data_IF_730645390889
#
_entry.id   IF_730645390889
#
_cell.length_a   1.000
_cell.length_b   1.000
_cell.length_c   1.000
_cell.angle_alpha   90.00
_cell.angle_beta   90.00
_cell.angle_gamma   90.00
#
_symmetry.space_group_name_H-M   'P 1'
#
loop_
_entity.id
_entity.type
_entity.pdbx_description
1 polymer ?
#
# COMPACT_ATOMS: atom_id res chain seq x y z
N UNK A 1 2.25 19.70 24.21
CA UNK A 1 0.95 19.86 22.80
C UNK A 1 0.66 17.81 22.73
N UNK A 2 -0.54 17.69 22.80
CA UNK A 2 -1.04 16.38 22.37
C UNK A 2 -1.26 16.26 20.99
N UNK A 3 -0.23 15.37 20.77
CA UNK A 3 -0.14 14.83 19.27
C UNK A 3 -1.68 13.90 18.55
N UNK A 4 -2.42 14.90 18.33
CA UNK A 4 -3.86 14.44 18.55
C UNK A 4 -4.15 14.29 16.68
N UNK A 5 -4.45 12.93 16.50
CA UNK A 5 -5.07 12.50 15.69
C UNK A 5 -6.53 13.47 15.14
N UNK A 6 -6.84 13.46 13.79
CA UNK A 6 -7.76 14.30 13.24
C UNK A 6 -8.88 13.97 13.23
N UNK A 7 -10.04 14.59 13.72
CA UNK A 7 -11.70 13.50 13.74
C UNK A 7 -11.48 13.29 12.61
N UNK A 8 -13.38 12.50 12.54
CA UNK A 8 -13.45 12.12 10.74
C UNK A 8 -14.20 13.55 11.09
N UNK A 9 -15.14 14.78 11.57
CA UNK A 9 -15.08 16.15 11.63
C UNK A 9 -14.27 16.91 10.33
N UNK A 10 -13.15 16.85 11.42
CA UNK A 10 -11.87 17.46 10.19
C UNK A 10 -11.44 16.58 9.70
N UNK A 11 -11.76 15.70 9.09
CA UNK A 11 -11.48 14.97 7.78
C UNK A 11 -12.61 15.40 6.82
N UNK A 12 -13.47 15.42 7.34
CA UNK A 12 -14.85 15.81 6.40
C UNK A 12 -15.08 17.15 5.58
N UNK A 13 -14.31 18.21 6.47
CA UNK A 13 -14.46 19.75 6.63
C UNK A 13 -13.34 20.63 6.03
N UNK A 14 -12.32 20.32 6.43
CA UNK A 14 -11.13 20.58 6.42
C UNK A 14 -10.86 20.92 4.85
N UNK A 15 -9.77 21.66 4.16
CA UNK A 15 -9.37 21.75 3.03
C UNK A 15 -8.15 20.87 2.98
N UNK A 16 -8.40 20.23 1.68
CA UNK A 16 -7.00 19.51 1.19
C UNK A 16 -5.02 20.21 1.62
N UNK A 17 -4.62 21.61 1.52
CA UNK A 17 -3.46 21.72 1.73
C UNK A 17 -3.50 21.95 3.48
N UNK A 18 -4.66 21.69 4.15
CA UNK A 18 -4.55 21.53 5.91
C UNK A 18 -4.82 20.12 6.05
N UNK A 19 -5.37 19.76 5.46
CA UNK A 19 -5.33 17.92 5.60
C UNK A 19 -3.89 17.36 5.40
N UNK A 20 -3.51 17.65 4.07
CA UNK A 20 -2.22 17.58 3.93
C UNK A 20 -1.34 17.58 4.89
N UNK A 21 -0.98 18.82 4.86
CA UNK A 21 -0.18 19.25 6.28
C UNK A 21 -0.35 18.33 7.67
N UNK A 22 -1.80 18.60 8.09
CA UNK A 22 -1.89 17.57 9.56
C UNK A 22 -1.53 16.64 9.59
N UNK A 23 -1.93 15.36 8.52
CA UNK A 23 -1.67 14.13 8.52
C UNK A 23 0.00 13.36 8.37
N UNK A 24 0.72 14.93 7.19
CA UNK A 24 1.98 15.06 7.22
C UNK A 24 3.01 14.85 8.62
N UNK A 25 2.32 15.61 9.46
CA UNK A 25 3.25 16.39 10.46
C UNK A 25 2.42 15.17 11.80
N UNK A 26 1.27 14.76 11.63
CA UNK A 26 0.99 13.92 12.90
C UNK A 26 1.83 12.30 12.34
N UNK A 27 2.14 11.98 11.45
CA UNK A 27 2.91 10.38 11.10
C UNK A 27 4.35 11.18 11.32
N UNK A 28 4.68 11.93 11.17
CA UNK A 28 6.68 12.45 11.28
C UNK A 28 6.35 12.49 13.10
N UNK A 29 5.27 12.78 13.79
CA UNK A 29 5.72 13.43 15.13
C UNK A 29 5.17 11.87 15.56
N UNK A 30 4.50 10.57 15.66
CA UNK A 30 3.99 9.96 16.07
C UNK A 30 4.73 8.26 15.22
N UNK A 31 4.85 8.45 13.95
CA UNK A 31 5.18 7.34 13.32
C UNK A 31 4.37 6.02 13.21
N UNK A 32 2.88 6.45 13.55
CA UNK A 32 1.76 5.64 13.44
C UNK A 32 1.31 5.72 11.81
N UNK A 33 1.54 4.47 11.24
CA UNK A 33 1.26 4.29 9.85
C UNK A 33 -0.10 3.57 9.97
N UNK A 34 -0.41 2.64 10.98
CA UNK A 34 -2.08 2.53 10.51
C UNK A 34 -3.00 3.65 10.82
N UNK A 35 -2.28 4.60 11.76
CA UNK A 35 -3.71 5.60 11.81
C UNK A 35 -3.64 7.02 10.51
N UNK A 36 -2.24 7.19 9.91
CA UNK A 36 -1.85 7.31 9.16
C UNK A 36 -2.30 7.24 7.54
N UNK A 37 -2.86 5.63 7.67
CA UNK A 37 -3.74 5.14 6.37
C UNK A 37 -4.83 4.99 6.75
N UNK A 38 -5.21 5.09 7.77
CA UNK A 38 -7.02 5.20 8.04
C UNK A 38 -7.93 6.21 7.72
N UNK A 39 -6.64 7.34 7.89
CA UNK A 39 -7.16 8.78 7.93
C UNK A 39 -6.92 9.09 6.45
N UNK A 40 -6.01 8.67 5.53
CA UNK A 40 -5.89 8.61 3.76
C UNK A 40 -6.96 8.26 3.35
N UNK A 41 -7.65 6.70 3.44
CA UNK A 41 -8.70 5.68 3.35
C UNK A 41 -9.83 6.84 3.38
N UNK A 42 -10.20 7.44 4.67
CA UNK A 42 -11.44 8.33 4.97
C UNK A 42 -11.46 9.47 3.83
N UNK A 43 -10.51 9.59 3.67
CA UNK A 43 -10.22 10.90 2.54
C UNK A 43 -10.26 10.50 0.93
N UNK A 44 -10.25 9.37 0.76
CA UNK A 44 -10.76 8.95 -0.64
C UNK A 44 -12.14 8.02 -0.49
N UNK A 45 -12.70 7.63 0.51
CA UNK A 45 -14.58 7.81 1.22
C UNK A 45 -15.09 9.02 0.91
N UNK A 46 -14.44 10.41 1.31
CA UNK A 46 -15.10 11.69 1.24
C UNK A 46 -14.67 11.87 0.14
N UNK A 47 -13.91 12.06 -0.86
CA UNK A 47 -13.89 11.91 -2.59
C UNK A 47 -14.96 11.16 -3.25
N UNK A 48 -15.18 10.37 -2.91
CA UNK A 48 -16.57 9.40 -3.88
C UNK A 48 -17.65 10.03 -3.03
N UNK A 49 -17.99 10.43 -2.03
CA UNK A 49 -19.31 11.15 -1.63
C UNK A 49 -19.73 12.79 -2.06
N UNK A 50 -18.19 13.20 -2.07
CA UNK A 50 -18.91 14.74 -2.14
C UNK A 50 -17.61 14.88 -3.41
N UNK A 51 -17.91 16.71 -4.00
CA UNK A 51 -17.49 17.12 -5.06
C UNK A 51 -16.03 17.66 -4.88
N UNK A 52 -15.07 17.19 -4.15
CA UNK A 52 -14.35 17.58 -3.93
C UNK A 52 -12.90 16.25 -3.90
N UNK A 53 -11.88 16.96 -5.08
CA UNK A 53 -10.63 16.21 -5.13
C UNK A 53 -10.15 15.79 -4.36
N UNK A 54 -9.65 14.57 -3.93
CA UNK A 54 -8.66 13.90 -3.25
C UNK A 54 -7.66 12.74 -3.63
N UNK A 55 -7.78 12.88 -5.09
CA UNK A 55 -6.87 11.96 -5.82
C UNK A 55 -5.52 12.44 -5.63
N UNK A 56 -5.23 10.85 -5.28
CA UNK A 56 -3.54 10.91 -4.85
C UNK A 56 -2.82 11.70 -3.81
N UNK A 57 -3.67 12.00 -2.72
CA UNK A 57 -3.65 13.11 -1.52
C UNK A 57 -2.23 12.01 -0.62
N UNK A 58 -1.38 12.97 -0.37
CA UNK A 58 -0.61 12.61 0.25
C UNK A 58 0.52 11.39 -0.22
N UNK A 59 0.22 11.39 -1.95
CA UNK A 59 1.60 9.93 -2.56
C UNK A 59 2.53 9.85 -2.15
N UNK A 60 3.28 10.64 -1.81
CA UNK A 60 4.94 9.98 -1.60
C UNK A 60 4.59 9.47 0.21
N UNK A 61 3.89 9.97 1.09
CA UNK A 61 3.89 9.72 2.45
C UNK A 61 3.05 8.36 2.07
N UNK A 62 2.22 7.60 1.26
CA UNK A 62 1.57 6.39 1.18
C UNK A 62 2.72 5.62 0.54
N UNK A 63 3.72 6.12 -0.36
CA UNK A 63 4.59 5.37 -0.79
C UNK A 63 5.66 5.06 0.17
N UNK A 64 5.98 6.12 1.04
CA UNK A 64 7.22 5.87 2.13
C UNK A 64 6.73 4.64 3.15
N UNK A 65 5.24 4.98 3.63
CA UNK A 65 4.90 4.11 4.51
C UNK A 65 4.44 2.68 4.09
N UNK A 66 4.23 2.80 2.98
CA UNK A 66 4.04 0.93 2.23
C UNK A 66 5.14 0.13 1.79
N UNK A 67 6.66 1.13 1.27
CA UNK A 67 7.84 0.82 0.63
C UNK A 67 9.04 0.84 2.17
N UNK A 68 9.15 2.14 2.62
CA UNK A 68 10.03 2.05 3.49
C UNK A 68 10.39 1.83 4.90
N UNK A 69 9.23 1.48 5.33
CA UNK A 69 8.55 1.30 6.94
C UNK A 69 8.63 -0.61 7.08
N UNK A 70 8.42 -0.88 8.43
CA UNK A 70 8.01 -2.34 8.26
C UNK A 70 6.67 -3.15 7.60
N UNK A 71 6.81 -3.67 7.27
CA UNK A 71 5.24 -4.29 7.09
C UNK A 71 4.18 -4.72 8.09
N UNK A 72 3.24 -4.15 8.07
CA UNK A 72 2.30 -4.49 9.29
C UNK A 72 1.24 -4.92 8.70
N UNK A 73 0.03 -5.55 10.00
CA UNK A 73 -1.17 -5.77 9.53
C UNK A 73 -1.97 -4.85 8.87
N UNK A 74 -2.00 -3.61 9.36
CA UNK A 74 -2.43 -2.85 8.68
C UNK A 74 -2.97 -2.69 6.88
N UNK A 75 -1.19 -2.39 7.28
CA UNK A 75 -0.89 -2.40 5.43
C UNK A 75 -1.02 -3.32 4.91
N UNK A 76 -1.35 -4.64 5.03
CA UNK A 76 -1.76 -5.88 4.72
C UNK A 76 -3.12 -5.55 4.33
N UNK A 77 -3.86 -5.46 5.32
CA UNK A 77 -5.30 -5.03 5.22
C UNK A 77 -5.39 -4.11 3.75
N UNK A 78 -5.11 -3.27 3.66
CA UNK A 78 -5.56 -2.35 3.24
C UNK A 78 -4.83 -1.33 1.85
N UNK A 79 -3.76 -2.16 1.95
CA UNK A 79 -2.69 -1.97 0.15
C UNK A 79 -3.25 -1.33 -1.03
N UNK A 80 -4.93 -2.44 -0.87
CA UNK A 80 -5.89 -2.13 -2.59
C UNK A 80 -6.40 -1.00 -2.42
N UNK A 81 -6.82 0.11 -1.09
CA UNK A 81 -6.96 1.02 -1.58
C UNK A 81 -5.95 2.23 -2.36
N UNK A 82 -4.57 2.09 -2.28
CA UNK A 82 -3.55 2.93 -3.02
C UNK A 82 -2.86 2.55 -3.97
N UNK A 83 -3.78 1.21 -4.90
CA UNK A 83 -3.21 0.85 -5.99
C UNK A 83 -2.68 1.85 -6.95
N UNK A 84 -3.64 2.76 -7.47
CA UNK A 84 -3.06 4.27 -8.36
C UNK A 84 -2.29 4.97 -7.37
N UNK A 85 -1.58 4.62 -6.24
CA UNK A 85 -0.44 5.67 -5.88
C UNK A 85 1.19 5.06 -6.44
N UNK A 86 0.76 3.78 -6.76
CA UNK A 86 2.19 3.14 -7.30
C UNK A 86 2.30 2.98 -8.43
N UNK A 87 3.65 3.14 -8.98
CA UNK A 87 3.89 2.48 -10.02
C UNK A 87 3.56 1.06 -10.34
N UNK A 88 3.69 0.58 -11.62
CA UNK A 88 3.61 -1.34 -11.85
C UNK A 88 4.37 -1.60 -11.18
N UNK A 89 6.09 -0.76 -11.06
CA UNK A 89 6.86 -1.82 -10.14
C UNK A 89 7.02 -1.85 -8.82
N UNK A 90 6.68 -0.85 -8.29
CA UNK A 90 6.54 -0.50 -6.83
C UNK A 90 5.38 -1.10 -6.22
N UNK A 91 4.37 -1.59 -7.22
CA UNK A 91 3.87 -2.46 -6.97
C UNK A 91 3.60 -3.71 -6.67
N UNK A 92 4.55 -4.21 -7.74
CA UNK A 92 5.14 -5.84 -7.68
C UNK A 92 5.94 -5.65 -6.34
N UNK A 93 6.64 -4.54 -6.15
CA UNK A 93 7.85 -4.83 -5.29
C UNK A 93 6.99 -4.91 -3.26
N UNK A 94 5.89 -3.93 -3.64
CA UNK A 94 4.71 -3.97 -2.32
C UNK A 94 4.47 -5.29 -2.32
N UNK A 95 3.71 -5.59 -2.86
CA UNK A 95 3.41 -7.60 -3.03
C UNK A 95 4.39 -8.23 -2.38
N UNK A 96 5.43 -8.50 -2.76
CA UNK A 96 6.62 -9.28 -2.26
C UNK A 96 6.94 -8.95 -1.24
N UNK A 97 6.76 -7.81 -0.88
CA UNK A 97 7.20 -7.14 0.68
C UNK A 97 5.88 -7.66 1.92
N UNK A 98 4.97 -7.63 1.29
CA UNK A 98 3.72 -7.09 2.06
C UNK A 98 3.24 -8.69 1.96
N UNK A 99 3.58 -10.30 1.56
CA UNK A 99 3.39 -11.45 1.07
C UNK A 99 4.39 -12.04 0.95
N UNK A 100 5.55 -12.20 1.71
CA UNK A 100 6.78 -13.06 1.55
C UNK A 100 6.57 -14.42 1.45
N UNK A 101 5.65 -14.88 1.98
CA UNK A 101 5.05 -16.46 2.04
C UNK A 101 4.41 -17.08 1.15
N UNK A 102 3.64 -16.36 0.63
CA UNK A 102 2.75 -16.45 -0.82
C UNK A 102 3.62 -16.25 -2.40
N UNK A 103 5.29 -15.58 -2.07
CA UNK A 103 5.87 -15.22 -3.44
C UNK A 103 6.89 -16.34 -3.26
N UNK A 104 7.54 -16.82 -1.49
CA UNK A 104 8.29 -18.14 -1.88
C UNK A 104 7.37 -19.48 -2.34
N UNK A 105 6.17 -19.72 -1.77
CA UNK A 105 5.54 -20.51 -2.42
C UNK A 105 5.05 -20.73 -3.97
N UNK A 106 5.05 -19.42 -4.83
CA UNK A 106 4.76 -19.57 -5.55
C UNK A 106 6.07 -19.77 -6.72
N UNK A 107 7.62 -18.98 -5.81
CA UNK A 107 8.62 -19.55 -6.61
C UNK A 107 9.13 -21.16 -6.66
N UNK A 108 8.48 -21.74 -4.96
CA UNK A 108 9.20 -23.09 -5.41
C UNK A 108 8.24 -24.00 -5.97
N UNK A 109 6.68 -23.58 -6.71
CA UNK A 109 6.16 -24.46 -7.52
C UNK A 109 6.64 -24.41 -8.76
N UNK A 110 6.83 -22.63 -9.35
CA UNK A 110 7.34 -22.78 -10.48
C UNK A 110 9.14 -23.50 -10.84
N UNK A 111 9.81 -23.84 -9.52
CA UNK A 111 10.96 -24.25 -9.62
C UNK A 111 9.92 -25.99 -9.97
N UNK A 112 9.60 -26.40 -9.17
CA UNK A 112 9.19 -27.65 -9.46
C UNK A 112 8.42 -28.29 -10.53
N UNK A 113 7.25 -27.47 -11.31
CA UNK A 113 6.83 -27.77 -12.55
C UNK A 113 7.64 -27.45 -13.55
N UNK A 114 8.80 -26.38 -13.18
CA UNK A 114 10.59 -26.65 -14.28
C UNK A 114 11.03 -28.02 -14.02
N UNK A 115 11.36 -28.14 -13.47
CA UNK A 115 11.85 -29.71 -12.90
C UNK A 115 11.14 -30.81 -13.39
N UNK A 116 9.96 -30.75 -13.34
CA UNK A 116 8.89 -31.93 -13.29
C UNK A 116 8.70 -32.10 -14.71
N UNK A 117 8.24 -31.66 -15.31
CA UNK A 117 7.29 -31.12 -16.72
C UNK A 117 7.93 -29.96 -17.43
N UNK A 118 8.87 -29.62 -17.27
CA UNK A 118 9.47 -28.56 -18.54
C UNK A 118 11.02 -29.14 -18.79
N UNK A 119 11.53 -29.60 -18.02
CA UNK A 119 12.59 -30.45 -18.36
C UNK A 119 12.67 -31.57 -19.24
N UNK A 120 11.59 -32.60 -18.54
CA UNK A 120 11.55 -33.97 -19.68
C UNK A 120 11.05 -33.80 -20.97
N UNK A 121 10.23 -32.73 -20.78
CA UNK A 121 9.63 -32.55 -22.11
C UNK A 121 10.27 -31.86 -23.66
N UNK A 122 11.33 -31.23 -22.98
CA UNK A 122 12.40 -30.55 -23.45
C UNK A 122 13.47 -31.43 -23.80
N UNK A 123 13.69 -32.45 -23.09
CA UNK A 123 14.15 -33.33 -23.86
C UNK A 123 13.77 -34.70 -24.68
N UNK A 124 12.79 -34.62 -24.77
CA UNK A 124 11.83 -35.63 -25.43
C UNK A 124 11.47 -34.74 -26.77
N UNK A 125 11.55 -33.07 -26.93
CA UNK A 125 11.57 -32.77 -28.22
C UNK A 125 13.04 -32.87 -29.13
N UNK A 126 13.58 -32.76 -28.48
CA UNK A 126 15.69 -32.82 -28.97
C UNK A 126 15.77 -34.12 -29.33
N UNK A 127 15.08 -35.29 -29.00
CA UNK A 127 15.46 -36.60 -29.21
C UNK A 127 14.37 -36.98 -30.81
#
# INVERSE_FOLDING_TARGET
MTKQKLTNQQLFTLSRPTLEKRIRRFYFDTKDGKTAIEMLITLQVREELCETDFSNILGELVRHIFLETRSTAAMRRYYLYFTDYFTKKDWQLLNLKLFPAQTFIAEKLEQLYTQVIGKPLARLAES
#
